data_IF_057394081676
#
_entry.id   IF_057394081676
#
_cell.length_a   1.000
_cell.length_b   1.000
_cell.length_c   1.000
_cell.angle_alpha   90.00
_cell.angle_beta   90.00
_cell.angle_gamma   90.00
#
_symmetry.space_group_name_H-M   'P 1'
#
loop_
_entity.id
_entity.type
_entity.pdbx_description
1 polymer ?
#
# COMPACT_ATOMS: atom_id res chain seq x y z
N UNK A 1 20.69 15.12 -65.79
CA UNK A 1 21.98 15.70 -65.44
C UNK A 1 21.97 16.81 -64.18
N UNK A 2 22.67 16.01 -63.16
CA UNK A 2 22.63 17.60 -61.76
C UNK A 2 23.78 16.95 -61.67
N UNK A 3 25.08 17.63 -61.93
CA UNK A 3 26.14 17.21 -60.36
C UNK A 3 25.87 18.52 -59.32
N UNK A 4 26.18 18.21 -57.94
CA UNK A 4 26.55 18.76 -56.92
C UNK A 4 27.62 17.66 -56.26
N UNK A 5 28.53 18.94 -55.91
CA UNK A 5 29.90 18.02 -55.34
C UNK A 5 30.00 18.24 -54.02
N UNK A 6 31.32 16.80 -53.41
CA UNK A 6 31.66 16.68 -52.11
C UNK A 6 32.41 18.46 -51.79
N UNK A 7 32.02 18.51 -50.19
CA UNK A 7 32.76 19.05 -49.16
C UNK A 7 32.85 17.97 -47.96
N UNK A 8 33.74 18.26 -47.50
CA UNK A 8 34.56 16.84 -46.48
C UNK A 8 34.89 17.88 -45.22
N UNK A 9 34.94 17.13 -44.30
CA UNK A 9 35.55 16.69 -42.97
C UNK A 9 35.28 17.98 -41.80
N UNK A 10 34.83 17.91 -40.86
CA UNK A 10 35.78 18.58 -39.77
C UNK A 10 35.65 16.99 -38.53
N UNK A 11 36.86 16.65 -38.14
CA UNK A 11 36.74 15.58 -37.03
C UNK A 11 36.67 16.42 -35.59
N UNK A 12 35.89 16.24 -34.91
CA UNK A 12 36.31 16.01 -33.40
C UNK A 12 36.02 15.12 -32.88
N UNK A 13 36.76 13.86 -32.20
CA UNK A 13 37.65 13.99 -31.39
C UNK A 13 36.76 13.75 -30.07
N UNK A 14 36.98 11.86 -29.73
CA UNK A 14 36.60 11.48 -28.59
C UNK A 14 36.96 12.34 -27.39
N UNK A 15 36.56 12.18 -26.28
CA UNK A 15 36.96 12.78 -24.98
C UNK A 15 36.92 11.39 -23.64
N UNK A 16 37.75 10.91 -23.53
CA UNK A 16 37.77 10.03 -22.54
C UNK A 16 37.60 10.25 -21.48
N UNK A 17 36.11 10.32 -20.87
CA UNK A 17 35.92 10.52 -19.49
C UNK A 17 36.33 9.17 -18.59
N UNK A 18 37.50 9.35 -18.05
CA UNK A 18 38.15 8.42 -17.32
C UNK A 18 37.45 7.65 -15.75
N UNK A 19 37.62 6.66 -15.94
CA UNK A 19 37.04 5.51 -15.04
C UNK A 19 37.69 6.08 -13.59
N UNK A 20 36.65 6.07 -12.40
CA UNK A 20 37.79 6.64 -11.55
C UNK A 20 36.57 5.71 -10.16
N UNK A 21 37.34 5.11 -9.30
CA UNK A 21 37.51 3.72 -8.90
C UNK A 21 37.24 4.44 -7.02
N UNK A 22 36.00 4.71 -6.25
CA UNK A 22 35.73 5.30 -5.22
C UNK A 22 36.13 4.09 -4.19
N UNK A 23 37.71 3.24 -4.12
CA UNK A 23 36.90 2.75 -2.47
C UNK A 23 36.58 3.47 -1.09
N UNK A 24 35.59 2.37 -0.73
CA UNK A 24 35.26 3.00 0.56
C UNK A 24 35.62 1.77 1.22
N UNK A 25 36.42 2.30 2.24
CA UNK A 25 36.77 0.80 3.56
C UNK A 25 35.75 0.88 4.55
N UNK A 26 35.96 -0.66 5.29
CA UNK A 26 35.09 -0.96 6.14
C UNK A 26 35.76 -0.64 7.77
N UNK A 27 35.29 0.57 7.83
CA UNK A 27 35.41 1.03 9.77
C UNK A 27 34.47 0.29 10.42
N UNK A 28 35.24 -0.44 11.43
CA UNK A 28 35.15 -1.52 12.30
C UNK A 28 34.96 -0.63 13.17
N UNK A 29 34.29 -0.82 14.48
CA UNK A 29 34.55 0.00 15.70
C UNK A 29 33.16 -0.53 16.69
N UNK A 30 33.87 -1.28 17.48
CA UNK A 30 32.99 -2.13 18.62
C UNK A 30 33.35 -1.02 19.71
N UNK A 31 32.07 -0.44 20.71
CA UNK A 31 32.40 -0.02 21.96
C UNK A 31 31.18 -0.06 22.62
N UNK A 32 30.90 -0.38 24.14
CA UNK A 32 30.03 -0.41 25.23
C UNK A 32 28.46 0.02 24.66
N UNK A 33 27.60 -0.38 25.29
CA UNK A 33 26.94 -1.16 26.34
C UNK A 33 27.46 -0.23 27.68
N UNK A 34 27.07 0.53 27.99
CA UNK A 34 26.80 0.80 29.31
C UNK A 34 25.00 1.00 29.92
N UNK A 35 25.52 -0.14 31.00
CA UNK A 35 23.92 -0.42 31.86
C UNK A 35 23.77 1.02 32.84
N UNK A 36 22.42 0.90 34.13
CA UNK A 36 22.51 1.39 34.83
C UNK A 36 22.11 2.93 34.91
N UNK A 37 21.27 3.48 35.44
CA UNK A 37 20.83 3.14 36.73
C UNK A 37 18.95 3.31 37.38
N UNK A 38 18.57 2.50 38.08
CA UNK A 38 17.06 2.81 38.26
C UNK A 38 16.85 3.13 40.17
N UNK A 39 16.51 4.07 40.46
CA UNK A 39 16.08 4.43 41.09
C UNK A 39 14.57 5.07 41.29
N UNK A 40 13.51 4.96 42.15
CA UNK A 40 13.33 4.55 43.49
C UNK A 40 13.23 5.49 44.69
N UNK A 41 12.63 6.45 45.23
CA UNK A 41 11.25 6.24 45.29
C UNK A 41 10.71 8.03 45.68
N UNK A 42 9.49 8.18 46.36
CA UNK A 42 8.68 7.50 46.92
C UNK A 42 7.71 8.02 47.29
N UNK A 43 6.18 7.47 47.60
CA UNK A 43 5.18 7.92 48.12
C UNK A 43 5.05 9.06 48.74
N UNK A 44 3.77 9.71 48.44
CA UNK A 44 2.93 10.26 50.00
C UNK A 44 1.40 10.60 49.66
N UNK A 45 0.12 10.31 50.65
CA UNK A 45 -1.09 10.50 50.46
C UNK A 45 -1.67 10.44 51.70
N UNK A 46 -2.47 12.05 51.76
CA UNK A 46 -3.63 11.96 51.84
C UNK A 46 -4.67 13.28 50.93
N UNK A 47 -5.54 13.44 50.75
CA UNK A 47 -7.09 12.90 50.83
C UNK A 47 -7.53 14.18 51.42
N UNK A 48 -9.02 14.62 51.08
CA UNK A 48 -9.69 15.07 51.53
C UNK A 48 -10.83 15.69 50.55
N UNK A 49 -11.93 15.81 50.22
CA UNK A 49 -13.09 16.00 50.54
C UNK A 49 -13.67 17.67 50.65
N UNK A 50 -14.96 18.28 50.43
CA UNK A 50 -16.20 17.53 49.62
C UNK A 50 -17.03 18.66 49.55
N UNK A 51 -17.56 18.30 47.59
CA UNK A 51 -18.73 18.99 47.71
C UNK A 51 -19.94 18.67 46.38
N UNK A 52 -20.75 18.09 46.38
CA UNK A 52 -22.18 17.98 46.02
C UNK A 52 -22.45 19.44 45.40
N UNK A 53 -23.64 19.82 44.08
CA UNK A 53 -24.77 18.94 43.88
C UNK A 53 -24.87 19.38 42.43
N UNK A 54 -26.35 19.04 41.62
CA UNK A 54 -26.08 17.92 40.80
C UNK A 54 -27.47 18.13 38.99
N UNK A 55 -27.17 17.78 38.43
CA UNK A 55 -27.74 17.32 36.95
C UNK A 55 -28.13 18.43 36.18
N UNK A 56 -28.99 18.14 34.99
CA UNK A 56 -29.65 16.86 34.63
C UNK A 56 -28.94 16.58 33.34
N UNK A 57 -30.19 15.38 32.74
CA UNK A 57 -30.26 14.66 31.34
C UNK A 57 -28.99 14.97 29.79
N UNK A 58 -28.29 14.18 29.73
CA UNK A 58 -28.72 13.06 29.13
C UNK A 58 -29.26 12.91 27.74
N UNK A 59 -29.53 13.98 26.76
CA UNK A 59 -30.48 13.11 25.28
C UNK A 59 -29.85 12.32 25.11
N UNK A 60 -29.98 10.97 25.23
CA UNK A 60 -29.49 9.68 23.75
C UNK A 60 -30.46 10.03 22.73
N UNK A 61 -29.24 10.56 21.45
CA UNK A 61 -30.15 11.01 20.32
C UNK A 61 -30.25 9.41 19.61
N UNK A 62 -31.38 8.70 19.45
CA UNK A 62 -31.47 7.13 19.06
C UNK A 62 -30.54 7.54 17.73
N UNK A 63 -29.49 6.24 17.71
CA UNK A 63 -28.75 5.33 17.13
C UNK A 63 -30.18 4.51 16.23
N UNK A 64 -30.48 5.00 14.49
CA UNK A 64 -31.59 3.82 14.48
C UNK A 64 -31.12 2.49 13.90
N UNK A 65 -31.98 1.40 14.64
CA UNK A 65 -31.45 0.28 14.54
C UNK A 65 -31.67 -0.45 13.06
N UNK A 66 -30.94 0.10 12.14
CA UNK A 66 -30.90 -0.80 10.55
C UNK A 66 -30.58 -2.40 10.79
N UNK A 67 -32.27 -2.77 10.62
CA UNK A 67 -32.26 -4.33 11.22
C UNK A 67 -31.56 -5.05 10.05
N UNK A 68 -30.72 -6.48 10.31
CA UNK A 68 -29.67 -6.97 9.37
C UNK A 68 -30.83 -6.97 8.30
N UNK A 69 -30.29 -6.90 7.60
CA UNK A 69 -30.87 -7.29 6.02
C UNK A 69 -30.75 -8.76 5.55
N UNK A 70 -31.56 -9.64 5.16
CA UNK A 70 -32.24 -11.26 5.38
C UNK A 70 -30.72 -11.35 4.93
N UNK A 71 -30.47 -12.71 5.48
CA UNK A 71 -29.26 -13.58 4.94
C UNK A 71 -29.56 -14.27 2.88
N UNK A 72 -29.50 -13.39 2.21
CA UNK A 72 -28.55 -13.97 1.31
C UNK A 72 -27.26 -15.14 1.31
N UNK A 73 -27.81 -16.06 1.14
CA UNK A 73 -26.43 -17.19 1.46
C UNK A 73 -25.80 -16.54 0.08
N UNK A 74 -25.03 -15.77 -0.50
CA UNK A 74 -23.64 -15.76 -1.54
C UNK A 74 -22.78 -17.03 -1.36
N UNK A 75 -22.96 -17.49 -2.21
CA UNK A 75 -22.06 -18.87 -2.84
C UNK A 75 -20.19 -17.84 -3.52
N UNK A 76 -19.34 -19.00 -2.92
CA UNK A 76 -18.41 -18.12 -2.99
C UNK A 76 -17.35 -19.19 -3.66
N UNK A 77 -16.46 -19.05 -5.07
CA UNK A 77 -15.42 -19.87 -5.20
C UNK A 77 -14.23 -19.32 -4.00
N UNK A 78 -13.49 -20.13 -3.50
CA UNK A 78 -12.41 -20.57 -2.42
C UNK A 78 -10.94 -20.28 -2.99
N UNK A 79 -10.33 -19.38 -2.89
CA UNK A 79 -8.68 -19.78 -3.09
C UNK A 79 -7.88 -19.09 -2.14
N UNK A 80 -6.50 -19.60 -2.55
CA UNK A 80 -5.69 -19.97 -1.05
C UNK A 80 -6.02 -20.55 -0.29
N UNK A 81 -5.72 -19.87 1.33
CA UNK A 81 -6.24 -20.06 2.32
C UNK A 81 -7.75 -19.87 2.83
N UNK A 82 -8.47 -21.08 3.51
CA UNK A 82 -9.86 -21.15 3.76
C UNK A 82 -10.07 -20.00 4.69
N UNK A 83 -10.46 -19.31 4.29
CA UNK A 83 -11.20 -18.03 4.90
C UNK A 83 -12.94 -18.21 5.30
N UNK A 84 -12.72 -17.09 6.03
CA UNK A 84 -14.46 -17.32 6.17
C UNK A 84 -14.78 -16.02 5.75
N UNK A 85 -16.32 -15.73 5.42
CA UNK A 85 -16.91 -14.16 4.49
C UNK A 85 -17.25 -12.96 5.69
N UNK A 86 -17.08 -13.95 7.07
CA UNK A 86 -17.23 -13.39 8.27
C UNK A 86 -16.53 -11.86 8.59
N UNK A 87 -17.19 -10.76 9.12
CA UNK A 87 -16.16 -9.86 9.90
C UNK A 87 -14.84 -8.75 8.92
N UNK A 88 -15.71 -8.77 7.75
CA UNK A 88 -15.07 -8.34 6.42
C UNK A 88 -15.23 -6.42 6.16
N UNK A 89 -14.36 -5.88 6.39
CA UNK A 89 -14.29 -4.56 6.24
C UNK A 89 -14.79 -4.24 5.16
N UNK A 90 -15.31 -3.09 5.20
CA UNK A 90 -16.05 -2.41 3.86
C UNK A 90 -15.14 -1.18 3.21
N UNK A 91 -15.03 -1.27 1.68
CA UNK A 91 -13.80 -0.23 1.43
C UNK A 91 -13.30 0.93 1.81
N UNK A 92 -14.35 1.43 2.49
CA UNK A 92 -14.52 2.64 2.71
C UNK A 92 -13.79 2.59 4.00
N UNK A 93 -13.82 1.56 5.03
CA UNK A 93 -13.62 0.98 6.13
C UNK A 93 -11.71 0.92 5.90
N UNK A 94 -11.32 0.30 4.62
CA UNK A 94 -10.38 -0.28 4.21
C UNK A 94 -9.61 1.05 3.83
N UNK A 95 -9.64 1.62 3.47
CA UNK A 95 -9.04 3.15 3.17
C UNK A 95 -8.44 4.14 4.04
N UNK A 96 -9.39 3.92 5.34
CA UNK A 96 -9.19 4.47 6.38
C UNK A 96 -7.91 3.70 6.90
N UNK A 97 -8.20 2.87 7.21
CA UNK A 97 -6.57 2.02 7.46
C UNK A 97 -5.74 2.13 6.55
N UNK A 98 -5.62 2.33 5.40
CA UNK A 98 -4.29 2.77 4.63
C UNK A 98 -3.90 4.09 4.80
N UNK A 99 -4.30 4.79 5.14
CA UNK A 99 -4.45 6.06 5.35
C UNK A 99 -3.61 6.46 7.22
N UNK A 100 -4.16 5.53 7.47
CA UNK A 100 -3.01 4.91 8.92
C UNK A 100 -1.63 4.60 8.85
N UNK A 101 -1.64 3.44 7.81
CA UNK A 101 0.03 3.14 7.51
C UNK A 101 0.66 4.23 6.89
N UNK A 102 2.14 4.21 7.32
CA UNK A 102 3.36 4.56 7.10
C UNK A 102 3.98 3.57 6.31
N UNK A 103 5.28 3.74 5.50
CA UNK A 103 6.00 2.99 4.20
C UNK A 103 6.89 2.32 5.52
N UNK A 104 6.38 0.80 5.26
CA UNK A 104 7.03 -0.20 6.56
C UNK A 104 6.16 -0.70 7.57
N UNK A 105 5.05 -0.34 7.14
CA UNK A 105 3.82 -0.73 8.42
C UNK A 105 3.16 -1.76 7.56
N UNK A 106 2.75 -2.59 8.45
CA UNK A 106 1.94 -3.91 7.58
C UNK A 106 0.60 -3.99 9.06
N UNK A 107 -0.76 -4.16 8.27
CA UNK A 107 -1.72 -4.81 9.19
C UNK A 107 -2.29 -5.81 8.54
N UNK A 108 -2.54 -6.87 9.51
CA UNK A 108 -3.52 -8.00 8.81
C UNK A 108 -5.05 -7.83 9.20
N UNK A 109 -5.40 -7.59 8.44
CA UNK A 109 -7.03 -7.21 7.55
C UNK A 109 -7.77 -8.24 6.57
N UNK A 110 -9.21 -8.05 6.83
CA UNK A 110 -10.30 -8.52 5.80
C UNK A 110 -10.75 -7.52 5.32
N UNK A 111 -11.17 -7.00 4.13
CA UNK A 111 -11.94 -6.43 3.71
C UNK A 111 -13.00 -6.92 2.06
N UNK A 112 -14.21 -6.61 1.81
CA UNK A 112 -15.11 -7.12 1.13
C UNK A 112 -14.81 -5.99 -0.01
N UNK A 113 -14.56 -5.44 -1.29
CA UNK A 113 -14.47 -4.98 -2.38
C UNK A 113 -14.88 -5.68 -3.65
N UNK A 114 -15.47 -4.86 -5.10
CA UNK A 114 -15.20 -4.73 -6.21
C UNK A 114 -13.90 -5.28 -6.71
N UNK A 115 -13.87 -6.03 -7.39
CA UNK A 115 -12.70 -6.54 -8.26
C UNK A 115 -12.57 -5.72 -9.50
N UNK A 116 -11.78 -4.57 -9.70
CA UNK A 116 -11.70 -4.04 -11.20
C UNK A 116 -10.95 -4.52 -12.38
N UNK A 117 -10.17 -5.25 -12.28
CA UNK A 117 -8.84 -5.94 -13.09
C UNK A 117 -7.84 -7.04 -12.29
N UNK A 118 -7.94 -7.90 -13.32
CA UNK A 118 -6.55 -9.02 -12.86
C UNK A 118 -6.14 -9.50 -14.13
N UNK A 119 -4.59 -10.14 -13.86
CA UNK A 119 -3.63 -10.42 -14.62
C UNK A 119 -4.07 -11.25 -15.53
N UNK A 120 -4.37 -10.90 -16.51
CA UNK A 120 -5.19 -11.77 -18.04
C UNK A 120 -3.76 -12.74 -18.33
N UNK A 121 -2.84 -12.64 -17.74
CA UNK A 121 -1.74 -13.65 -18.34
C UNK A 121 -1.67 -14.94 -17.73
N UNK A 122 -2.07 -14.89 -16.09
CA UNK A 122 -2.09 -15.94 -14.87
C UNK A 122 -2.71 -15.98 -13.56
N UNK A 123 -3.65 -14.83 -13.60
CA UNK A 123 -4.30 -14.44 -12.20
C UNK A 123 -3.69 -14.45 -11.19
N UNK A 124 -2.25 -13.88 -11.10
CA UNK A 124 -1.72 -13.73 -10.39
C UNK A 124 -1.70 -12.65 -9.27
N UNK A 125 -1.95 -11.45 -9.68
CA UNK A 125 -2.53 -10.16 -9.34
C UNK A 125 -4.25 -9.83 -9.51
N UNK A 126 -4.84 -8.88 -8.98
CA UNK A 126 -5.97 -8.40 -8.96
C UNK A 126 -6.07 -6.83 -8.63
N UNK A 127 -6.86 -6.08 -8.87
CA UNK A 127 -6.47 -4.93 -8.16
C UNK A 127 -8.48 -4.90 -7.56
N UNK A 128 -8.20 -4.05 -6.63
CA UNK A 128 -9.87 -4.21 -6.02
C UNK A 128 -10.32 -2.23 -5.33
N UNK A 129 -11.56 -2.23 -5.52
CA UNK A 129 -11.61 -1.18 -5.82
C UNK A 129 -11.69 -0.16 -4.41
N UNK A 130 -11.97 1.02 -4.25
CA UNK A 130 -11.52 2.06 -2.98
C UNK A 130 -12.18 2.89 -2.83
N UNK A 131 -12.82 3.58 -2.31
CA UNK A 131 -13.28 5.26 -2.80
C UNK A 131 -12.50 6.27 -3.38
N UNK A 132 -13.27 7.10 -4.01
CA UNK A 132 -12.38 8.11 -5.04
C UNK A 132 -11.67 7.81 -5.97
N UNK A 133 -11.94 6.66 -6.64
CA UNK A 133 -11.61 6.25 -7.49
C UNK A 133 -9.79 5.35 -7.47
N UNK A 134 -9.91 5.47 -6.23
CA UNK A 134 -8.41 4.27 -5.70
C UNK A 134 -8.39 2.99 -6.03
N UNK A 135 -7.29 2.34 -5.86
CA UNK A 135 -7.39 0.81 -6.03
C UNK A 135 -6.34 0.20 -4.65
N UNK A 136 -6.55 -1.37 -4.48
CA UNK A 136 -5.80 -1.83 -3.52
C UNK A 136 -5.34 -2.57 -4.80
N UNK A 137 -4.09 -2.80 -4.65
CA UNK A 137 -2.92 -3.83 -5.61
C UNK A 137 -2.76 -4.80 -4.90
N UNK A 138 -3.74 -6.09 -5.21
CA UNK A 138 -3.63 -7.25 -4.49
C UNK A 138 -2.47 -8.24 -5.44
N UNK A 139 -1.53 -9.02 -4.41
CA UNK A 139 -0.64 -10.30 -4.75
C UNK A 139 -0.87 -11.14 -4.32
N UNK A 140 -0.66 -12.42 -4.41
CA UNK A 140 -1.58 -13.65 -3.52
C UNK A 140 0.39 -14.31 -3.08
N UNK A 141 0.34 -14.37 -1.51
CA UNK A 141 1.74 -14.57 -1.09
C UNK A 141 2.24 -16.17 -1.99
N UNK A 142 3.73 -15.36 -1.89
CA UNK A 142 4.65 -16.81 -2.26
C UNK A 142 4.23 -17.08 -3.81
N UNK A 143 3.50 -16.42 -4.31
CA UNK A 143 2.42 -16.96 -6.22
C UNK A 143 1.68 -18.27 -5.64
N UNK A 144 1.16 -18.50 -4.23
CA UNK A 144 0.99 -19.43 -4.39
C UNK A 144 -0.74 -20.25 -4.93
N UNK A 145 -1.47 -19.30 -5.84
CA UNK A 145 -2.34 -19.49 -6.09
C UNK A 145 -2.81 -18.41 -6.71
N UNK A 146 -3.98 -18.32 -8.23
CA UNK A 146 -4.43 -18.04 -8.76
C UNK A 146 -5.95 -17.50 -8.44
N UNK A 147 -6.61 -16.48 -9.25
CA UNK A 147 -7.69 -15.85 -9.27
C UNK A 147 -8.20 -16.46 -10.45
N UNK A 148 -9.76 -16.47 -11.33
CA UNK A 148 -10.09 -16.60 -12.53
C UNK A 148 -9.67 -15.26 -13.39
N UNK A 149 -9.31 -15.23 -14.46
CA UNK A 149 -8.90 -14.17 -15.27
C UNK A 149 -10.06 -13.48 -15.52
N UNK A 150 -11.30 -13.96 -15.36
CA UNK A 150 -12.57 -13.27 -15.83
C UNK A 150 -13.28 -12.94 -14.55
N UNK A 151 -12.56 -12.92 -13.87
CA UNK A 151 -13.25 -12.45 -11.84
C UNK A 151 -13.19 -10.82 -12.04
N UNK A 152 -12.58 -10.49 -12.81
CA UNK A 152 -13.19 -8.59 -13.01
C UNK A 152 -14.47 -8.55 -12.87
N UNK A 153 -14.94 -7.25 -12.44
CA UNK A 153 -16.08 -7.23 -11.54
C UNK A 153 -16.70 -8.16 -11.09
N UNK A 154 -16.47 -8.93 -10.45
CA UNK A 154 -17.23 -10.23 -9.26
C UNK A 154 -16.99 -8.84 -7.91
N UNK A 155 -17.56 -9.29 -7.05
CA UNK A 155 -17.18 -8.95 -5.77
C UNK A 155 -16.25 -9.84 -5.23
N UNK A 156 -14.97 -9.77 -4.35
CA UNK A 156 -14.30 -10.50 -3.61
C UNK A 156 -14.14 -9.98 -2.27
N UNK A 157 -14.06 -10.90 -1.46
CA UNK A 157 -13.44 -10.97 0.02
C UNK A 157 -11.96 -11.00 0.13
N UNK A 158 -10.85 -10.41 0.51
CA UNK A 158 -9.44 -11.02 0.94
C UNK A 158 -8.99 -11.08 2.28
N UNK A 159 -8.55 -12.05 2.34
CA UNK A 159 -7.88 -11.58 3.64
C UNK A 159 -6.27 -11.94 3.62
N UNK A 160 -5.39 -11.11 4.42
CA UNK A 160 -4.27 -11.07 4.68
C UNK A 160 -3.64 -9.39 5.16
N UNK A 161 -1.97 -9.29 4.73
CA UNK A 161 -1.20 -7.98 5.17
C UNK A 161 -1.40 -6.61 4.35
N UNK A 162 -2.40 -5.62 4.66
CA UNK A 162 -2.96 -4.57 3.82
C UNK A 162 -0.81 -3.89 4.36
N UNK A 163 -0.54 -2.78 3.16
CA UNK A 163 0.51 -2.38 3.38
C UNK A 163 0.83 -1.02 2.13
N UNK A 164 1.56 -0.42 2.80
CA UNK A 164 1.61 0.95 1.56
C UNK A 164 3.33 1.06 1.12
N UNK A 165 3.22 1.24 0.04
CA UNK A 165 4.51 1.80 -0.91
C UNK A 165 4.63 2.94 -1.43
N UNK A 166 5.70 3.98 -1.31
CA UNK A 166 5.84 4.81 -1.93
C UNK A 166 6.80 4.62 -3.03
N UNK A 167 7.21 5.71 -4.16
CA UNK A 167 7.87 5.30 -5.24
C UNK A 167 8.39 7.04 -5.77
N UNK A 168 9.44 7.22 -5.06
CA UNK A 168 10.08 8.64 -5.56
C UNK A 168 9.78 8.89 -6.51
N UNK A 169 9.63 10.68 -6.69
CA UNK A 169 9.57 11.14 -8.00
C UNK A 169 10.74 11.05 -8.85
N UNK A 170 12.36 10.61 -7.94
CA UNK A 170 13.37 9.92 -9.04
C UNK A 170 12.90 9.07 -9.71
N UNK A 171 12.39 8.29 -9.16
CA UNK A 171 12.04 6.40 -9.41
C UNK A 171 11.05 6.72 -10.51
N UNK A 172 10.08 7.21 -10.45
CA UNK A 172 9.33 7.44 -11.64
C UNK A 172 9.69 8.43 -12.49
N UNK A 173 10.26 9.41 -12.64
CA UNK A 173 11.49 9.93 -13.82
C UNK A 173 12.07 9.30 -14.37
N UNK A 174 12.99 8.26 -13.39
CA UNK A 174 13.28 6.89 -14.32
C UNK A 174 12.57 6.18 -14.85
N UNK A 175 11.61 5.28 -14.49
CA UNK A 175 10.66 4.75 -15.16
C UNK A 175 10.03 5.05 -16.18
N UNK A 176 9.71 6.98 -16.22
CA UNK A 176 9.38 7.33 -17.53
C UNK A 176 10.17 7.35 -18.74
N UNK A 177 11.12 7.70 -18.21
CA UNK A 177 12.78 7.81 -19.28
C UNK A 177 12.62 6.96 -19.91
N UNK A 178 12.64 5.71 -19.17
CA UNK A 178 12.88 4.39 -19.59
C UNK A 178 11.80 3.70 -20.47
N UNK A 179 10.51 4.10 -20.42
CA UNK A 179 9.15 4.02 -20.98
C UNK A 179 8.71 4.95 -22.02
N UNK A 180 10.34 5.59 -22.43
CA UNK A 180 10.41 6.56 -23.39
C UNK A 180 9.35 7.80 -23.96
N UNK A 181 8.95 8.32 -22.58
CA UNK A 181 7.80 9.40 -22.15
C UNK A 181 9.12 10.72 -22.72
N UNK A 182 7.94 11.53 -23.07
CA UNK A 182 8.56 13.28 -23.28
C UNK A 182 9.55 13.85 -21.93
N UNK A 183 10.49 15.15 -22.54
CA UNK A 183 10.54 15.58 -21.17
C UNK A 183 9.73 16.12 -20.60
N UNK A 184 8.49 16.74 -21.18
CA UNK A 184 7.54 17.75 -21.12
C UNK A 184 6.40 16.70 -19.99
N UNK A 185 6.41 15.66 -20.20
CA UNK A 185 6.03 14.32 -19.43
C UNK A 185 6.67 13.92 -18.08
N UNK A 186 7.78 13.97 -18.64
CA UNK A 186 9.04 13.93 -17.27
C UNK A 186 9.10 14.81 -16.16
N UNK A 187 8.67 15.81 -16.87
CA UNK A 187 8.58 17.54 -15.77
C UNK A 187 7.41 17.42 -14.84
N UNK A 188 6.45 16.93 -15.67
CA UNK A 188 5.05 16.77 -14.93
C UNK A 188 4.85 16.08 -13.61
N UNK A 189 5.58 14.86 -13.49
CA UNK A 189 6.65 13.86 -12.34
C UNK A 189 6.88 15.06 -11.24
N UNK A 190 5.94 15.64 -10.31
CA UNK A 190 6.58 16.86 -8.99
C UNK A 190 6.51 15.76 -7.45
N UNK A 191 5.43 14.61 -7.91
CA UNK A 191 5.15 14.09 -6.18
C UNK A 191 5.59 12.78 -6.32
N UNK A 192 5.89 12.34 -4.91
CA UNK A 192 5.66 10.59 -5.18
C UNK A 192 4.38 10.08 -5.03
N UNK A 193 4.76 8.79 -5.87
CA UNK A 193 3.25 7.91 -6.17
C UNK A 193 3.37 7.20 -4.79
N UNK A 194 1.94 7.04 -4.29
CA UNK A 194 1.28 6.34 -3.35
C UNK A 194 0.99 5.03 -3.52
N UNK A 195 0.89 3.78 -3.63
CA UNK A 195 0.44 2.59 -3.60
C UNK A 195 -0.15 2.04 -2.61
N UNK A 196 -1.57 1.58 -2.33
CA UNK A 196 -2.30 0.90 -1.61
C UNK A 196 -1.83 -0.62 -1.66
N UNK A 197 -0.87 -1.50 -1.23
CA UNK A 197 -0.88 -2.89 -1.41
C UNK A 197 -1.29 -4.18 -0.52
N UNK A 198 -1.73 -5.22 -0.67
CA UNK A 198 -1.83 -5.96 -0.09
C UNK A 198 -1.47 -7.71 -0.74
N UNK A 199 -0.74 -8.24 0.44
CA UNK A 199 -0.10 -9.52 0.26
C UNK A 199 -1.68 -10.45 0.60
N UNK A 200 -2.64 -10.88 -0.01
CA UNK A 200 -4.03 -12.10 0.37
C UNK A 200 -2.59 -13.33 0.51
N UNK A 201 -3.22 -14.28 1.85
CA UNK A 201 -3.12 -15.59 2.12
C UNK A 201 -4.47 -16.05 1.45
N UNK A 202 -5.33 -15.44 1.34
CA UNK A 202 -6.63 -16.37 0.85
C UNK A 202 -7.37 -15.22 0.24
N UNK A 203 -8.35 -15.73 -0.65
CA UNK A 203 -9.55 -15.19 -1.43
C UNK A 203 -10.91 -16.08 -1.42
N UNK A 204 -12.38 -15.03 -1.03
CA UNK A 204 -13.61 -15.54 -1.67
C UNK A 204 -13.83 -14.49 -2.73
N UNK A 205 -14.22 -15.35 -4.00
CA UNK A 205 -15.12 -14.51 -5.28
C UNK A 205 -16.28 -14.91 -5.30
N UNK A 206 -17.27 -14.06 -5.52
CA UNK A 206 -18.58 -13.84 -5.54
C UNK A 206 -19.34 -15.06 -7.08
N UNK A 207 -19.94 -16.38 -6.79
CA UNK A 207 -20.35 -16.77 -8.13
C UNK A 207 -21.02 -15.79 -8.66
#
# INVERSE_FOLDING_TARGET
MALIAFTACQKNKETEVKTEETVIETGKDTVHVDTDTVSAAETEKPADAVAATPAPAVEEKAIEVVKPATDIKVEYASFGAKIKADKALTKEQMIQKYKSLKVGDTVAVKFKSKIKDVCQKKGCWMAMELPGGKESFVKFKDYAFFVPLNAASSEAIVSGKAFVSETSVAQLRHYAKDGGKSEAEIAKITQPEMEYKFMADGVLISK
#
